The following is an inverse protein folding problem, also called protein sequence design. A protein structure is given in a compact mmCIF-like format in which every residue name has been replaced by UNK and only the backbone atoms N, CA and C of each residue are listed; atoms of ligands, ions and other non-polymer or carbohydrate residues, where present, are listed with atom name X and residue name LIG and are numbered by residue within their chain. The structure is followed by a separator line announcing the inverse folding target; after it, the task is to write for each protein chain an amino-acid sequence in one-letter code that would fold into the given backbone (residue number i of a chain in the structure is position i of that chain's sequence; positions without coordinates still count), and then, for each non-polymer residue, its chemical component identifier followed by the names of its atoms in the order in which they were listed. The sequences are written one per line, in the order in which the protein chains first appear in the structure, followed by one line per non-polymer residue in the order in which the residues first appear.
data_IF_334754725433
#
_entry.id   IF_334754725433
#
_cell.length_a   1.000
_cell.length_b   1.000
_cell.length_c   1.000
_cell.angle_alpha   90.00
_cell.angle_beta   90.00
_cell.angle_gamma   90.00
#
_symmetry.space_group_name_H-M   'P 1'
#
loop_
_entity.id
_entity.type
_entity.pdbx_description
1 polymer ?
#
# COMPACT_ATOMS: atom_id res chain seq x y z
N UNK A 1 -29.80 -12.73 -5.78
CA UNK A 1 -30.22 -10.65 -4.71
C UNK A 1 -30.47 -11.23 -3.38
N UNK A 2 -31.91 -12.05 -3.02
CA UNK A 2 -31.72 -12.02 -1.47
C UNK A 2 -30.52 -13.18 -1.08
N UNK A 3 -30.49 -13.59 -1.60
CA UNK A 3 -29.09 -14.72 -0.97
C UNK A 3 -27.89 -14.43 -0.27
N UNK A 4 -27.21 -13.04 -0.90
CA UNK A 4 -26.78 -11.86 -0.46
C UNK A 4 -26.27 -10.97 0.59
N UNK A 5 -27.59 -10.43 0.11
CA UNK A 5 -28.31 -9.54 1.95
C UNK A 5 -28.14 -10.47 3.14
N UNK A 6 -28.91 -11.93 3.03
CA UNK A 6 -28.89 -12.44 4.14
C UNK A 6 -27.66 -12.97 4.44
N UNK A 7 -26.73 -13.56 3.31
CA UNK A 7 -24.78 -13.89 4.11
C UNK A 7 -25.09 -12.56 4.88
N UNK A 8 -24.75 -11.37 4.25
CA UNK A 8 -24.07 -10.34 4.38
C UNK A 8 -24.49 -9.78 6.29
N UNK A 9 -26.12 -9.92 5.92
CA UNK A 9 -26.67 -9.42 7.82
C UNK A 9 -25.94 -10.28 8.90
N UNK A 10 -26.13 -11.95 8.32
CA UNK A 10 -25.64 -12.77 9.00
C UNK A 10 -24.11 -13.37 9.27
N UNK A 11 -23.02 -12.66 8.38
CA UNK A 11 -22.04 -11.96 8.74
C UNK A 11 -21.56 -11.17 10.16
N UNK A 12 -21.98 -9.85 9.38
CA UNK A 12 -22.35 -8.84 10.84
C UNK A 12 -22.74 -9.61 11.98
N UNK A 13 -23.64 -10.26 12.02
CA UNK A 13 -24.27 -10.70 13.50
C UNK A 13 -23.10 -11.64 14.12
N UNK A 14 -22.62 -12.60 13.24
CA UNK A 14 -21.72 -13.36 13.64
C UNK A 14 -20.73 -12.30 14.33
N UNK A 15 -20.08 -11.49 13.30
CA UNK A 15 -19.11 -10.68 13.77
C UNK A 15 -19.20 -9.98 15.25
N UNK A 16 -20.46 -9.44 15.90
CA UNK A 16 -20.89 -8.93 16.81
C UNK A 16 -20.94 -9.54 17.78
N UNK A 17 -21.76 -10.83 17.86
CA UNK A 17 -21.27 -12.16 18.85
C UNK A 17 -20.21 -11.89 18.47
N UNK A 18 -18.91 -12.54 17.98
CA UNK A 18 -17.82 -13.26 18.83
C UNK A 18 -17.49 -12.10 19.14
N UNK A 19 -17.45 -10.69 18.54
CA UNK A 19 -16.49 -9.63 19.06
C UNK A 19 -17.00 -9.97 20.86
N UNK A 20 -18.25 -9.92 20.84
CA UNK A 20 -18.94 -9.43 22.38
C UNK A 20 -18.27 -10.79 23.33
N UNK A 21 -17.65 -11.64 22.87
CA UNK A 21 -17.92 -13.26 23.35
C UNK A 21 -16.47 -13.15 23.50
N UNK A 22 -15.44 -12.71 22.64
CA UNK A 22 -14.26 -12.72 22.94
C UNK A 22 -13.67 -12.04 24.08
N UNK A 23 -14.26 -10.22 24.13
CA UNK A 23 -14.03 -9.16 24.94
C UNK A 23 -14.91 -9.40 26.67
N UNK A 24 -15.70 -10.10 26.56
CA UNK A 24 -16.80 -10.13 27.89
C UNK A 24 -16.77 -11.41 28.56
N UNK A 25 -16.82 -12.78 27.65
CA UNK A 25 -16.86 -14.12 28.21
C UNK A 25 -15.87 -14.99 27.84
N UNK A 26 -14.75 -14.82 27.22
CA UNK A 26 -13.99 -15.64 27.25
C UNK A 26 -12.32 -14.65 27.59
N UNK A 27 -12.15 -15.18 28.85
CA UNK A 27 -11.13 -15.06 29.88
C UNK A 27 -9.71 -15.49 29.82
N UNK A 28 -9.52 -15.83 28.67
CA UNK A 28 -8.13 -16.72 28.12
C UNK A 28 -7.01 -16.08 28.20
N UNK A 29 -5.90 -16.17 29.25
CA UNK A 29 -5.20 -15.17 29.22
C UNK A 29 -3.93 -15.27 27.85
N UNK A 30 -3.84 -16.67 27.24
CA UNK A 30 -3.49 -16.06 25.55
C UNK A 30 -4.06 -15.60 25.03
N UNK A 31 -5.24 -15.23 24.89
CA UNK A 31 -5.99 -14.03 23.92
C UNK A 31 -5.19 -12.48 24.28
N UNK A 32 -4.70 -11.97 23.50
CA UNK A 32 -4.11 -10.92 23.63
C UNK A 32 -5.18 -9.71 22.95
N UNK A 33 -4.68 -8.53 22.35
CA UNK A 33 -5.80 -7.58 22.41
C UNK A 33 -5.98 -8.06 21.09
N UNK A 34 -7.22 -8.45 20.42
CA UNK A 34 -7.58 -8.94 19.67
C UNK A 34 -9.03 -7.98 18.70
N UNK A 35 -9.01 -7.87 17.59
CA UNK A 35 -9.86 -7.37 16.73
C UNK A 35 -10.32 -7.74 15.86
N UNK A 36 -11.65 -8.14 15.54
CA UNK A 36 -12.44 -8.80 14.38
C UNK A 36 -12.37 -7.42 13.02
N UNK A 37 -11.84 -7.79 12.47
CA UNK A 37 -11.92 -7.08 10.96
C UNK A 37 -13.20 -7.24 10.49
N UNK A 38 -13.37 -8.38 9.59
CA UNK A 38 -14.24 -9.00 8.60
C UNK A 38 -14.86 -10.58 8.98
N UNK A 39 -16.04 -10.50 8.98
CA UNK A 39 -16.49 -11.81 8.63
C UNK A 39 -17.41 -12.25 7.35
N UNK A 40 -17.27 -13.44 6.24
CA UNK A 40 -17.24 -13.94 5.25
C UNK A 40 -18.15 -15.43 5.62
N UNK A 41 -19.56 -15.18 5.04
CA UNK A 41 -20.20 -16.35 5.14
C UNK A 41 -20.31 -17.20 3.52
N UNK A 42 -19.99 -18.32 3.34
CA UNK A 42 -20.05 -18.55 2.75
C UNK A 42 -21.52 -19.33 1.80
N UNK A 43 -22.06 -19.09 0.55
CA UNK A 43 -23.31 -18.57 -0.04
C UNK A 43 -24.60 -20.02 0.80
N UNK A 44 -24.05 -20.94 0.87
CA UNK A 44 -24.96 -22.13 1.71
C UNK A 44 -24.64 -21.91 3.40
N UNK A 45 -23.94 -20.44 3.91
CA UNK A 45 -24.10 -20.48 5.37
C UNK A 45 -23.82 -21.25 6.35
N UNK A 46 -22.97 -22.60 5.54
CA UNK A 46 -21.99 -23.87 6.35
C UNK A 46 -20.73 -23.25 7.12
N UNK A 47 -20.08 -22.03 6.24
CA UNK A 47 -18.88 -21.71 6.77
C UNK A 47 -19.05 -20.56 6.96
N UNK A 48 -18.20 -20.05 7.79
CA UNK A 48 -18.20 -18.38 8.35
C UNK A 48 -16.14 -17.97 8.26
N UNK A 49 -15.83 -17.69 7.46
CA UNK A 49 -14.31 -16.92 7.93
C UNK A 49 -14.72 -16.09 8.40
N UNK A 50 -13.55 -15.79 9.96
CA UNK A 50 -13.53 -14.82 10.69
C UNK A 50 -12.07 -14.09 10.26
N UNK A 51 -11.58 -12.93 10.28
CA UNK A 51 -10.76 -12.47 9.70
C UNK A 51 -10.72 -11.37 11.08
N UNK A 52 -8.86 -11.36 11.32
CA UNK A 52 -8.95 -10.96 12.81
C UNK A 52 -7.41 -10.78 12.86
N UNK A 53 -7.26 -9.27 13.94
CA UNK A 53 -5.99 -9.05 14.21
C UNK A 53 -5.55 -8.98 15.95
N UNK A 54 -4.56 -8.71 15.57
CA UNK A 54 -3.43 -9.49 17.17
C UNK A 54 -2.77 -8.09 17.43
N UNK A 55 -2.32 -7.37 18.14
CA UNK A 55 -1.97 -6.45 18.28
C UNK A 55 -0.81 -7.40 19.19
N UNK A 56 0.62 -7.57 18.99
CA UNK A 56 1.97 -7.62 19.50
C UNK A 56 2.94 -8.52 18.80
N UNK A 57 3.38 -9.13 19.06
CA UNK A 57 4.89 -9.94 18.55
C UNK A 57 4.13 -11.30 17.56
N UNK A 58 5.37 -12.59 16.91
CA UNK A 58 4.75 -13.40 16.35
C UNK A 58 3.79 -14.41 17.86
N UNK A 59 4.91 -14.83 18.95
CA UNK A 59 4.44 -15.03 19.49
C UNK A 59 3.19 -14.78 20.88
N UNK A 60 2.67 -13.21 20.39
CA UNK A 60 1.00 -13.44 21.04
C UNK A 60 0.05 -13.37 19.87
N UNK A 61 0.76 -13.46 18.92
CA UNK A 61 -0.26 -13.82 17.92
C UNK A 61 -0.39 -15.19 17.52
N UNK A 62 0.44 -16.31 17.62
CA UNK A 62 0.90 -17.92 17.68
C UNK A 62 -0.31 -18.36 19.08
N UNK A 63 -0.01 -17.61 20.42
CA UNK A 63 -1.06 -17.79 21.35
C UNK A 63 -2.13 -17.54 21.08
N UNK A 64 -2.84 -16.64 20.92
CA UNK A 64 -4.25 -15.97 20.31
C UNK A 64 -4.07 -16.85 18.88
N UNK A 65 -3.41 -17.42 18.59
CA UNK A 65 -4.82 -18.07 17.57
C UNK A 65 -4.92 -19.82 18.12
N UNK A 66 -3.75 -20.18 18.80
CA UNK A 66 -4.01 -21.74 19.66
C UNK A 66 -5.42 -21.10 20.41
N UNK A 67 -5.56 -19.90 21.27
CA UNK A 67 -7.12 -19.69 22.48
C UNK A 67 -8.03 -19.54 21.58
N UNK A 68 -7.90 -19.13 20.19
CA UNK A 68 -9.17 -18.90 19.10
C UNK A 68 -9.70 -20.91 18.79
N UNK A 69 -8.45 -21.37 18.45
CA UNK A 69 -8.90 -22.67 18.20
C UNK A 69 -9.72 -23.45 19.37
N UNK A 70 -8.98 -23.31 20.20
CA UNK A 70 -9.94 -23.86 21.77
C UNK A 70 -11.54 -22.90 22.10
N UNK A 71 -11.02 -22.18 21.50
CA UNK A 71 -12.92 -21.28 21.73
C UNK A 71 -13.93 -21.65 20.86
N UNK A 72 -13.19 -22.08 19.87
CA UNK A 72 -14.26 -22.01 18.43
C UNK A 72 -15.48 -22.98 18.94
N UNK A 73 -15.28 -23.70 19.35
CA UNK A 73 -17.16 -24.65 19.89
C UNK A 73 -17.73 -23.65 20.76
N UNK A 74 -17.35 -23.26 21.68
CA UNK A 74 -17.89 -21.93 22.70
C UNK A 74 -18.65 -21.24 21.56
N UNK A 75 -17.68 -20.39 21.15
CA UNK A 75 -18.58 -19.28 19.93
C UNK A 75 -19.13 -19.89 19.10
N UNK A 76 -19.12 -21.00 18.47
CA UNK A 76 -19.96 -21.56 17.42
C UNK A 76 -21.60 -22.01 18.18
N UNK A 77 -21.56 -22.58 19.31
CA UNK A 77 -22.28 -22.79 20.46
C UNK A 77 -23.36 -21.52 20.71
N UNK A 78 -22.62 -20.56 20.85
CA UNK A 78 -23.27 -18.68 21.48
C UNK A 78 -23.77 -18.26 19.81
N UNK A 79 -23.22 -18.33 18.47
CA UNK A 79 -23.51 -18.04 17.35
C UNK A 79 -24.96 -18.95 17.16
N UNK A 80 -24.88 -19.85 17.35
CA UNK A 80 -26.42 -20.93 17.25
C UNK A 80 -27.34 -20.57 18.14
N UNK A 81 -27.24 -20.48 19.06
CA UNK A 81 -27.67 -19.47 20.23
C UNK A 81 -29.18 -18.29 19.44
N UNK A 82 -27.66 -17.62 19.56
CA UNK A 82 -28.12 -15.93 19.52
C UNK A 82 -28.88 -15.62 17.84
N UNK A 83 -28.23 -16.44 16.71
CA UNK A 83 -28.63 -16.39 15.68
C UNK A 83 -29.98 -16.90 14.88
N UNK A 84 -30.27 -18.11 15.63
CA UNK A 84 -31.99 -19.17 15.72
C UNK A 84 -31.55 -19.81 14.52
N UNK A 85 -30.24 -20.06 13.71
CA UNK A 85 -30.15 -20.32 12.69
C UNK A 85 -30.32 -22.06 12.18
N UNK A 86 -31.33 -22.71 11.23
CA UNK A 86 -31.36 -24.10 11.66
C UNK A 86 -29.86 -24.86 11.60
N UNK A 87 -28.51 -24.44 10.94
CA UNK A 87 -27.47 -24.95 10.95
C UNK A 87 -26.43 -23.94 10.82
N UNK A 88 -25.38 -24.10 12.25
CA UNK A 88 -24.84 -23.45 12.82
C UNK A 88 -23.45 -23.49 11.77
N UNK A 89 -22.96 -22.22 10.97
CA UNK A 89 -21.95 -22.36 10.20
C UNK A 89 -20.73 -22.67 11.16
N UNK A 90 -19.64 -23.54 10.76
CA UNK A 90 -18.28 -23.63 10.89
C UNK A 90 -17.59 -22.88 11.09
N UNK A 91 -17.12 -22.06 12.10
CA UNK A 91 -15.78 -21.11 12.53
C UNK A 91 -14.75 -21.35 12.35
N UNK A 92 -13.55 -20.46 11.09
CA UNK A 92 -12.73 -20.28 10.80
C UNK A 92 -12.24 -19.15 11.17
N UNK A 93 -10.66 -19.02 12.03
CA UNK A 93 -10.13 -18.09 12.19
C UNK A 93 -8.86 -17.58 11.36
N UNK A 94 -8.96 -16.37 10.82
CA UNK A 94 -7.92 -16.69 9.54
C UNK A 94 -7.25 -14.78 10.44
N UNK A 95 -5.83 -15.33 10.21
CA UNK A 95 -5.27 -13.94 10.59
C UNK A 95 -5.41 -12.88 9.54
N UNK A 96 -5.36 -11.78 9.82
CA UNK A 96 -5.75 -10.77 8.95
C UNK A 96 -3.98 -10.25 8.13
N UNK A 97 -3.87 -10.04 6.96
CA UNK A 97 -2.40 -9.71 6.72
C UNK A 97 -1.98 -8.14 6.50
N UNK A 98 -3.15 -7.48 7.00
CA UNK A 98 -3.38 -5.99 6.30
C UNK A 98 -1.96 -5.19 7.35
N UNK A 99 -1.90 -5.71 8.77
CA UNK A 99 -0.97 -5.16 9.77
C UNK A 99 0.73 -5.60 8.97
N UNK A 100 0.67 -7.11 8.77
CA UNK A 100 1.74 -7.11 7.60
C UNK A 100 2.64 -6.32 6.44
N UNK A 101 1.44 -6.12 5.67
CA UNK A 101 1.36 -5.29 4.45
C UNK A 101 1.38 -3.99 4.87
N UNK A 102 1.16 -3.73 5.92
CA UNK A 102 1.27 -2.40 6.25
C UNK A 102 2.97 -2.12 6.82
N UNK A 103 3.49 -2.80 7.52
CA UNK A 103 5.15 -3.05 7.86
C UNK A 103 5.87 -3.06 6.71
N UNK A 104 5.61 -4.14 6.09
CA UNK A 104 6.17 -4.10 4.90
C UNK A 104 6.24 -3.17 4.14
N UNK A 105 5.25 -2.31 3.58
CA UNK A 105 5.29 -0.88 2.76
C UNK A 105 6.17 -0.13 3.72
N UNK A 106 6.07 0.15 5.16
CA UNK A 106 6.77 1.01 5.81
C UNK A 106 8.13 0.80 6.04
N UNK A 107 8.79 -0.62 5.88
CA UNK A 107 9.98 -1.28 5.61
C UNK A 107 10.75 -0.48 3.84
N UNK A 108 9.78 -0.37 2.96
CA UNK A 108 10.10 -0.68 1.76
C UNK A 108 9.94 1.67 1.79
N UNK A 109 8.99 1.85 1.94
CA UNK A 109 9.92 3.52 2.19
C UNK A 109 10.51 4.04 2.94
N UNK A 110 10.92 3.17 4.35
CA UNK A 110 12.67 2.97 4.68
C UNK A 110 13.75 3.21 3.74
N UNK A 111 13.72 2.05 3.07
CA UNK A 111 14.80 1.76 2.02
C UNK A 111 14.82 2.50 1.28
N UNK A 112 13.52 3.23 0.68
CA UNK A 112 13.94 4.33 -0.84
C UNK A 112 14.16 5.50 0.04
N UNK A 113 13.81 5.96 1.28
CA UNK A 113 13.93 7.22 1.66
C UNK A 113 16.04 6.97 1.79
N UNK A 114 16.32 6.07 2.16
CA UNK A 114 17.92 6.01 2.49
C UNK A 114 18.52 5.68 1.25
N UNK A 115 18.10 5.23 0.32
CA UNK A 115 18.84 4.75 -1.36
C UNK A 115 19.03 6.47 -1.84
N UNK A 116 17.77 7.55 -1.72
CA UNK A 116 17.26 8.81 -2.54
C UNK A 116 18.49 9.81 -1.44
N UNK A 117 18.73 9.74 -0.40
CA UNK A 117 19.40 10.14 0.97
C UNK A 117 20.56 9.82 0.05
N UNK A 118 21.50 8.79 -0.14
CA UNK A 118 22.96 8.22 -0.64
C UNK A 118 22.90 9.24 -1.87
N UNK A 119 21.95 8.82 -3.15
CA UNK A 119 22.18 9.37 -4.47
C UNK A 119 22.18 11.06 -4.44
N UNK A 120 21.38 11.49 -3.21
CA UNK A 120 21.56 13.20 -3.08
C UNK A 120 22.60 13.56 -2.90
N UNK A 121 23.69 12.62 -1.32
CA UNK A 121 24.77 12.91 -1.18
C UNK A 121 26.08 12.59 -2.52
N UNK A 122 25.81 11.62 -3.15
CA UNK A 122 26.45 11.34 -4.45
C UNK A 122 26.55 12.67 -5.04
N UNK A 123 25.09 12.83 -5.42
CA UNK A 123 24.92 14.09 -6.39
C UNK A 123 25.77 15.45 -5.64
N UNK A 124 25.34 15.50 -4.46
CA UNK A 124 26.48 17.06 -3.97
C UNK A 124 27.90 16.72 -3.69
N UNK A 125 28.41 15.44 -4.17
CA UNK A 125 30.02 15.23 -3.89
C UNK A 125 30.87 14.93 -5.92
N UNK A 126 29.55 15.30 -6.44
CA UNK A 126 29.79 14.71 -7.99
C UNK A 126 30.52 16.69 -8.56
N UNK A 127 31.40 16.81 -9.04
CA UNK A 127 31.75 17.82 -9.90
C UNK A 127 30.65 17.74 -11.49
N UNK A 128 30.33 18.57 -11.60
CA UNK A 128 29.93 19.26 -12.76
C UNK A 128 30.89 18.86 -14.27
N UNK A 129 30.77 17.44 -14.88
CA UNK A 129 31.34 17.18 -15.79
C UNK A 129 31.34 18.32 -17.19
N UNK A 130 30.70 19.79 -17.06
CA UNK A 130 30.39 20.15 -18.01
C UNK A 130 30.35 22.09 -17.45
N UNK A 131 30.02 22.87 -18.82
CA UNK A 131 30.28 24.20 -18.35
C UNK A 131 29.28 24.58 -17.55
N UNK A 132 29.44 25.62 -16.68
CA UNK A 132 28.60 26.23 -15.11
C UNK A 132 27.68 26.94 -15.77
N UNK A 133 27.34 27.15 -16.79
CA UNK A 133 26.57 27.70 -17.88
C UNK A 133 26.10 27.09 -19.49
N UNK A 134 25.63 26.17 -19.78
CA UNK A 134 25.35 25.62 -20.80
C UNK A 134 24.33 26.64 -21.74
N UNK A 135 23.76 27.57 -21.28
CA UNK A 135 22.99 28.40 -22.15
C UNK A 135 23.83 29.86 -22.02
N UNK A 136 25.15 30.10 -22.20
CA UNK A 136 25.99 31.05 -22.07
C UNK A 136 25.66 31.71 -23.70
N UNK A 137 25.07 32.73 -23.92
CA UNK A 137 25.24 33.63 -25.11
C UNK A 137 26.59 33.48 -25.21
N UNK A 138 27.33 33.53 -26.53
CA UNK A 138 28.89 34.66 -26.72
C UNK A 138 28.21 35.84 -26.76
N UNK A 139 28.88 36.68 -25.86
CA UNK A 139 29.19 38.01 -25.50
C UNK A 139 29.35 38.52 -27.10
N UNK A 140 28.85 39.52 -27.14
CA UNK A 140 28.86 40.31 -29.05
C UNK A 140 30.27 41.42 -28.79
N UNK A 141 30.87 40.71 -27.77
CA UNK A 141 32.22 41.40 -27.75
C UNK A 141 33.69 40.57 -28.89
N UNK A 142 33.26 39.37 -28.86
CA UNK A 142 34.20 38.40 -30.12
C UNK A 142 34.16 38.91 -31.21
N UNK A 143 33.64 40.32 -31.46
CA UNK A 143 34.09 40.69 -32.66
C UNK A 143 36.03 40.11 -33.70
N UNK A 144 35.35 39.36 -33.83
CA UNK A 144 37.14 38.88 -34.75
C UNK A 144 36.97 39.83 -35.77
N UNK A 145 37.84 41.16 -35.94
CA UNK A 145 38.22 42.06 -36.91
C UNK A 145 39.05 41.12 -37.81
N UNK A 146 37.77 40.56 -38.65
CA UNK A 146 38.01 40.45 -40.50
C UNK A 146 38.49 41.83 -40.94
N UNK A 147 39.44 41.70 -41.37
CA UNK A 147 40.69 42.46 -42.08
C UNK A 147 39.76 43.09 -43.51
N UNK A 148 39.77 44.54 -43.57
CA UNK A 148 39.68 45.05 -45.04
C UNK A 148 40.90 43.92 -45.96
N UNK A 149 40.15 43.48 -47.12
CA UNK A 149 40.85 43.33 -48.48
C UNK A 149 39.93 42.63 -49.33
N UNK A 150 39.73 43.79 -49.87
CA UNK A 150 39.46 43.14 -51.79
C UNK A 150 38.63 44.15 -52.56
N UNK A 151 38.96 45.52 -52.72
CA UNK A 151 39.00 46.28 -54.06
C UNK A 151 39.21 44.97 -55.25
N UNK A 152 37.86 45.39 -55.94
CA UNK A 152 38.11 44.71 -57.49
C UNK A 152 36.29 44.70 -58.04
N UNK A 153 36.70 45.97 -58.68
CA UNK A 153 36.32 46.94 -60.04
C UNK A 153 35.54 45.44 -60.80
N UNK A 154 34.46 45.47 -61.18
CA UNK A 154 34.09 45.61 -63.27
C UNK A 154 32.65 46.36 -62.96
N UNK A 155 32.81 47.15 -64.01
CA UNK A 155 31.53 48.03 -64.52
C UNK A 155 30.70 46.73 -65.42
N UNK A 156 29.37 47.17 -65.77
CA UNK A 156 29.07 46.97 -67.06
C UNK A 156 27.72 45.82 -67.03
N UNK A 157 26.73 46.40 -67.53
CA UNK A 157 25.85 46.69 -69.00
C UNK A 157 24.29 46.28 -68.02
N UNK A 158 23.66 47.80 -68.91
CA UNK A 158 21.88 47.06 -69.12
C UNK A 158 22.32 47.04 -70.69
N UNK A 159 21.60 47.16 -71.27
CA UNK A 159 19.69 47.34 -70.89
C UNK A 159 18.87 45.77 -71.56
N UNK A 160 18.03 46.31 -71.55
CA UNK A 160 16.58 45.99 -72.79
C UNK A 160 15.61 45.18 -72.69
N UNK A 161 14.31 45.73 -72.11
CA UNK A 161 13.08 45.74 -73.20
C UNK A 161 12.72 44.26 -73.25
N UNK A 162 11.33 43.77 -72.49
CA UNK A 162 9.93 43.58 -73.27
C UNK A 162 8.81 42.89 -72.47
#
# INVERSE_FOLDING_TARGET
MANVARQRRLAERIQHIVAEMLELRIKDPRLGVITITDVRVTPDLREASIFYTVFGDAEAQASTAAALASASGVLRSEVGKQTGIKFTPTLEFIPDAVPENARHVEELLAQAAAADAAVHEQAAKAQFAGDADPYRHPSADDDVDLGADLEGDHEGDEPDQR
#
